data_IF_778535627501
#
_entry.id   IF_778535627501
#
_cell.length_a   1.000
_cell.length_b   1.000
_cell.length_c   1.000
_cell.angle_alpha   90.00
_cell.angle_beta   90.00
_cell.angle_gamma   90.00
#
_symmetry.space_group_name_H-M   'P 1'
#
loop_
_entity.id
_entity.type
_entity.pdbx_description
1 polymer ?
#
# COMPACT_ATOMS: atom_id res chain seq x y z
N UNK A 1 0.93 24.19 4.74
CA UNK A 1 2.31 24.91 4.78
C UNK A 1 3.66 23.79 4.36
N UNK A 2 4.34 23.80 3.99
CA UNK A 2 5.55 22.96 3.73
C UNK A 2 6.10 22.36 5.42
N UNK A 3 6.77 21.57 5.48
CA UNK A 3 7.49 21.21 6.49
C UNK A 3 8.77 21.79 6.47
N UNK A 4 9.16 22.03 7.52
CA UNK A 4 10.46 22.84 7.84
C UNK A 4 11.62 21.70 7.08
N UNK A 5 11.45 20.49 7.53
CA UNK A 5 12.73 19.74 7.24
C UNK A 5 12.96 19.01 6.14
N UNK A 6 11.89 19.56 5.11
CA UNK A 6 11.61 19.26 3.56
C UNK A 6 12.20 20.49 3.08
N UNK A 7 12.31 21.73 3.63
CA UNK A 7 12.87 22.92 3.23
C UNK A 7 13.97 22.95 3.03
N UNK A 8 14.68 22.28 4.42
CA UNK A 8 15.77 22.06 4.34
C UNK A 8 16.62 20.85 3.83
N UNK A 9 15.92 19.61 3.72
CA UNK A 9 16.31 18.71 2.71
C UNK A 9 16.09 19.19 0.89
N UNK A 10 15.70 20.53 0.77
CA UNK A 10 15.81 20.66 -0.61
C UNK A 10 17.32 21.41 -0.63
N UNK A 11 17.79 21.82 0.32
CA UNK A 11 19.20 22.74 -0.14
C UNK A 11 20.46 21.73 -0.70
N UNK A 12 19.73 20.47 -0.15
CA UNK A 12 20.83 19.53 -0.76
C UNK A 12 22.43 19.46 0.22
N UNK A 13 22.36 20.13 1.48
CA UNK A 13 23.82 20.65 2.14
C UNK A 13 24.29 18.98 2.59
N UNK A 14 25.48 19.00 3.28
CA UNK A 14 26.22 17.97 3.51
C UNK A 14 26.63 17.61 4.61
N UNK A 15 26.73 16.80 5.61
CA UNK A 15 27.33 17.30 6.90
C UNK A 15 28.77 17.81 6.86
N UNK A 16 29.15 18.75 8.03
CA UNK A 16 30.65 18.58 8.13
C UNK A 16 31.88 17.51 8.35
N UNK A 17 31.38 16.64 9.38
CA UNK A 17 32.01 15.78 9.53
C UNK A 17 31.82 14.57 8.94
N UNK A 18 32.88 13.91 8.80
CA UNK A 18 33.56 12.71 8.27
C UNK A 18 32.48 11.45 8.61
N UNK A 19 32.06 10.08 8.04
CA UNK A 19 31.99 10.43 6.43
C UNK A 19 30.83 11.84 6.20
N UNK A 20 31.08 12.01 4.88
CA UNK A 20 30.43 13.96 4.35
C UNK A 20 29.01 12.69 3.98
N UNK A 21 28.21 13.15 4.71
CA UNK A 21 26.80 12.71 3.98
C UNK A 21 25.71 13.77 3.32
N UNK A 22 25.16 13.18 2.59
CA UNK A 22 24.14 14.27 1.73
C UNK A 22 22.87 14.56 3.24
N UNK A 23 22.52 15.32 3.54
CA UNK A 23 21.22 16.07 4.65
C UNK A 23 20.27 15.48 3.82
N UNK A 24 20.17 13.91 3.48
CA UNK A 24 18.48 13.87 2.98
C UNK A 24 17.21 13.74 4.18
N UNK A 25 16.00 14.27 3.64
CA UNK A 25 14.69 14.13 4.35
C UNK A 25 14.89 13.32 5.86
N UNK A 26 15.29 12.11 5.21
CA UNK A 26 15.33 10.37 5.99
C UNK A 26 16.15 11.43 7.33
N UNK A 27 17.60 11.80 6.92
CA UNK A 27 18.77 11.70 7.76
C UNK A 27 18.29 13.08 8.40
N UNK A 28 18.04 14.03 8.06
CA UNK A 28 17.09 15.17 8.99
C UNK A 28 16.25 14.88 10.29
N UNK A 29 14.64 13.58 9.93
CA UNK A 29 14.67 13.27 10.40
C UNK A 29 14.16 12.36 11.82
N UNK A 30 15.78 11.36 11.32
CA UNK A 30 16.37 10.47 12.18
C UNK A 30 16.81 11.22 12.98
N UNK A 31 17.60 12.52 12.98
CA UNK A 31 18.30 13.27 13.55
C UNK A 31 17.55 14.31 14.52
N UNK A 32 16.06 14.19 13.87
CA UNK A 32 15.50 15.19 15.43
C UNK A 32 14.72 13.99 16.02
N UNK A 33 14.24 12.17 15.61
CA UNK A 33 14.10 11.88 16.80
C UNK A 33 15.18 11.20 17.50
N UNK A 34 16.33 11.85 17.35
CA UNK A 34 17.20 11.28 18.16
C UNK A 34 17.22 12.48 19.53
N UNK A 35 17.16 13.81 18.52
CA UNK A 35 17.41 14.81 19.73
C UNK A 35 16.29 14.77 20.36
N UNK A 36 14.82 14.31 19.97
CA UNK A 36 13.78 14.00 20.93
C UNK A 36 13.26 13.09 21.87
N UNK A 37 14.07 12.28 21.62
CA UNK A 37 14.05 10.75 22.18
C UNK A 37 12.69 10.26 22.09
N UNK A 38 12.77 9.88 20.60
CA UNK A 38 11.61 9.20 19.99
C UNK A 38 12.43 8.23 19.11
N UNK A 39 11.67 7.10 19.17
CA UNK A 39 12.36 6.00 17.95
C UNK A 39 11.76 6.56 16.83
N UNK A 40 12.71 6.75 15.72
CA UNK A 40 12.32 6.24 14.23
C UNK A 40 11.50 5.42 13.30
N UNK A 41 10.93 5.61 12.98
CA UNK A 41 9.62 4.61 12.13
C UNK A 41 10.50 4.94 10.68
N UNK A 42 10.94 3.87 10.22
CA UNK A 42 10.49 3.85 8.36
C UNK A 42 9.50 3.25 8.16
N UNK A 43 8.30 4.04 8.25
CA UNK A 43 7.10 3.49 7.29
C UNK A 43 6.89 3.05 6.60
N UNK A 44 6.53 1.14 6.69
CA UNK A 44 6.73 0.07 5.67
C UNK A 44 5.27 0.19 5.58
N UNK A 45 4.44 0.57 4.40
CA UNK A 45 2.96 0.47 4.18
C UNK A 45 2.95 -1.08 4.19
N UNK A 46 3.05 -1.83 3.42
CA UNK A 46 3.01 -3.57 3.83
C UNK A 46 2.66 -3.98 4.84
N UNK A 47 3.14 -3.41 6.44
CA UNK A 47 3.28 -3.92 7.61
C UNK A 47 2.11 -3.15 8.69
N UNK A 48 1.39 -2.07 7.65
CA UNK A 48 0.15 -1.32 8.30
C UNK A 48 -0.72 -2.17 8.22
N UNK A 49 -1.88 -2.34 9.15
CA UNK A 49 -3.35 -2.73 9.06
C UNK A 49 -4.36 -1.30 8.89
N UNK A 50 -4.13 -0.68 7.77
CA UNK A 50 -5.05 0.06 7.08
C UNK A 50 -6.45 0.41 7.61
N UNK A 51 -6.57 -1.11 7.82
CA UNK A 51 -8.38 -0.77 8.16
C UNK A 51 -8.10 -0.22 9.69
N UNK A 52 -7.39 -1.19 10.77
CA UNK A 52 -7.35 -1.16 12.31
C UNK A 52 -6.83 0.59 12.60
N UNK A 53 -5.57 0.70 11.58
CA UNK A 53 -5.41 2.27 11.52
C UNK A 53 -6.41 3.43 11.17
N UNK A 54 -7.46 2.91 10.63
CA UNK A 54 -8.43 3.92 10.11
C UNK A 54 -9.48 4.17 10.99
N UNK A 55 -9.24 3.26 11.83
CA UNK A 55 -10.80 3.27 13.18
C UNK A 55 -9.94 3.83 14.16
N UNK A 56 -8.77 4.38 14.10
CA UNK A 56 -8.56 5.49 15.37
C UNK A 56 -8.84 6.24 15.63
N UNK A 57 -9.08 6.99 14.58
CA UNK A 57 -9.56 8.40 14.25
C UNK A 57 -10.01 8.93 12.84
N UNK A 58 -10.64 10.16 12.41
CA UNK A 58 -10.79 10.14 11.61
C UNK A 58 -9.46 10.96 10.37
N UNK A 59 -9.83 11.11 9.26
CA UNK A 59 -8.71 11.29 8.13
C UNK A 59 -8.50 13.06 8.88
N UNK A 60 -9.91 13.70 8.69
CA UNK A 60 -10.03 15.07 9.02
C UNK A 60 -8.86 15.46 10.12
N UNK A 61 -8.98 14.58 11.12
CA UNK A 61 -8.28 14.68 12.13
C UNK A 61 -7.11 14.33 12.28
N UNK A 62 -6.49 13.46 11.52
CA UNK A 62 -5.02 12.75 11.12
C UNK A 62 -4.51 13.69 10.25
N UNK A 63 -4.99 14.42 9.30
CA UNK A 63 -4.50 15.87 8.38
C UNK A 63 -4.25 16.74 9.24
N UNK A 64 -5.45 17.32 10.45
CA UNK A 64 -5.21 18.27 10.92
C UNK A 64 -3.57 18.43 11.68
N UNK A 65 -3.69 17.31 12.18
CA UNK A 65 -2.32 18.00 13.14
C UNK A 65 -1.03 16.42 12.51
N UNK A 66 -1.32 16.11 11.36
CA UNK A 66 0.30 15.77 10.54
C UNK A 66 0.76 14.52 11.32
N UNK A 67 -0.46 13.69 11.74
CA UNK A 67 0.06 12.34 12.24
C UNK A 67 -1.10 11.15 11.45
N UNK A 68 0.43 9.90 11.42
CA UNK A 68 -0.84 8.65 11.45
C UNK A 68 -0.88 7.62 11.64
N UNK A 69 -1.69 6.81 12.64
CA UNK A 69 -1.60 5.38 13.16
C UNK A 69 -0.75 4.42 12.50
N UNK A 70 0.20 3.88 12.64
CA UNK A 70 1.02 3.06 12.29
C UNK A 70 0.64 1.55 12.77
N UNK A 71 0.45 1.02 13.69
CA UNK A 71 0.21 -0.09 14.19
C UNK A 71 -1.08 0.00 15.39
N UNK A 72 -2.34 -0.87 15.81
CA UNK A 72 -3.26 -0.84 16.71
C UNK A 72 -2.96 -2.01 17.36
N UNK A 73 -2.95 -2.06 18.81
CA UNK A 73 -3.04 -3.44 19.12
C UNK A 73 -4.34 -3.12 20.52
N UNK A 74 -4.58 -4.76 21.38
CA UNK A 74 -5.30 -4.13 22.39
C UNK A 74 -4.92 -3.12 23.19
N UNK A 75 -3.62 -2.58 23.68
CA UNK A 75 -3.65 -2.19 24.60
C UNK A 75 -2.77 -1.03 24.04
N UNK A 76 -2.58 -0.48 23.24
CA UNK A 76 -1.42 0.58 22.76
C UNK A 76 -1.26 0.83 21.25
N UNK A 77 -1.75 2.00 20.98
CA UNK A 77 -1.69 2.46 19.49
C UNK A 77 -0.57 3.11 19.28
N UNK A 78 0.70 2.87 17.82
CA UNK A 78 1.67 3.74 17.83
C UNK A 78 1.19 4.37 17.13
N UNK A 79 1.44 5.83 16.98
CA UNK A 79 1.31 6.96 16.49
C UNK A 79 2.61 7.52 15.60
N UNK A 80 3.04 7.76 14.23
CA UNK A 80 3.95 8.69 13.58
C UNK A 80 2.88 10.10 13.36
N UNK A 81 4.26 10.62 13.65
CA UNK A 81 4.54 11.79 13.80
C UNK A 81 5.72 12.57 13.10
N UNK A 82 5.94 13.75 12.12
CA UNK A 82 6.69 14.57 12.15
C UNK A 82 6.92 15.75 12.61
N UNK A 83 5.83 16.01 13.56
CA UNK A 83 5.86 17.27 14.96
C UNK A 83 5.86 16.73 16.59
N UNK A 84 7.29 16.63 16.87
CA UNK A 84 7.28 15.76 18.10
C UNK A 84 7.00 16.49 19.20
N UNK A 85 6.67 18.20 18.92
CA UNK A 85 6.89 18.63 19.95
C UNK A 85 4.94 19.21 20.11
N UNK A 86 4.25 18.82 19.54
CA UNK A 86 2.92 19.22 19.14
C UNK A 86 1.98 18.10 19.56
N UNK A 87 2.09 17.94 20.95
CA UNK A 87 1.43 16.79 21.54
C UNK A 87 0.07 16.87 22.01
N UNK A 88 -0.75 18.22 22.05
CA UNK A 88 -1.52 18.30 22.88
C UNK A 88 -2.88 17.07 22.15
N UNK A 89 -2.69 16.73 21.26
CA UNK A 89 -3.95 15.68 20.94
C UNK A 89 -4.08 14.49 21.26
N UNK A 90 -2.65 14.18 21.83
CA UNK A 90 -3.00 12.92 22.49
C UNK A 90 -3.48 12.93 23.79
N UNK A 91 -3.71 14.11 24.90
CA UNK A 91 -4.66 14.39 25.39
C UNK A 91 -6.14 14.22 25.03
N UNK A 92 -6.78 14.50 24.17
CA UNK A 92 -7.75 14.82 22.89
C UNK A 92 -7.86 12.89 23.02
N UNK A 93 -7.16 12.17 22.62
CA UNK A 93 -7.54 11.08 21.97
C UNK A 93 -7.11 9.88 23.08
N UNK A 94 -6.54 10.23 23.42
CA UNK A 94 -6.50 9.11 25.05
C UNK A 94 -7.32 8.94 26.27
N UNK A 95 -8.53 9.36 26.26
CA UNK A 95 -9.90 9.28 26.87
C UNK A 95 -10.98 8.28 25.97
N UNK A 96 -10.37 8.83 24.56
CA UNK A 96 -11.38 8.01 23.57
C UNK A 96 -10.98 6.44 23.35
N UNK A 97 -9.61 6.53 22.94
CA UNK A 97 -9.31 5.19 22.16
C UNK A 97 -9.09 4.23 23.76
N UNK A 98 -9.02 4.62 24.98
CA UNK A 98 -8.48 3.88 26.27
C UNK A 98 -7.82 3.01 26.04
N UNK A 99 -6.50 3.50 25.19
CA UNK A 99 -5.34 2.87 24.88
C UNK A 99 -4.02 3.56 25.34
N UNK A 100 -2.78 2.84 25.60
CA UNK A 100 -1.65 3.97 25.33
C UNK A 100 -1.14 4.32 24.22
N UNK A 101 -0.96 5.73 24.12
CA UNK A 101 -0.17 6.29 22.76
C UNK A 101 1.02 6.21 22.67
N UNK A 102 1.89 5.86 22.02
CA UNK A 102 3.59 5.55 21.84
C UNK A 102 3.29 6.41 20.25
N UNK A 103 4.31 7.29 20.60
CA UNK A 103 4.90 8.42 19.62
C UNK A 103 6.15 7.76 19.00
N UNK A 104 5.97 7.80 17.92
CA UNK A 104 7.49 7.14 16.62
C UNK A 104 7.76 8.67 15.80
N UNK A 105 8.73 9.02 15.64
CA UNK A 105 8.84 10.16 14.37
C UNK A 105 9.07 9.24 13.36
N UNK A 106 8.46 9.76 11.97
CA UNK A 106 8.59 9.61 11.03
C UNK A 106 8.78 10.27 9.57
N UNK A 107 9.40 10.36 8.42
CA UNK A 107 9.19 11.05 7.20
C UNK A 107 7.79 12.05 6.58
N UNK A 108 7.96 13.20 6.81
CA UNK A 108 6.59 13.86 6.81
C UNK A 108 6.42 13.73 5.53
N UNK A 109 7.16 13.61 4.59
CA UNK A 109 6.00 13.20 2.74
C UNK A 109 5.31 11.85 3.17
N UNK A 110 6.23 11.17 3.62
CA UNK A 110 5.46 9.44 3.95
C UNK A 110 4.32 9.43 5.11
N UNK A 111 4.27 10.31 5.88
CA UNK A 111 3.31 10.40 6.82
C UNK A 111 2.16 11.53 5.77
N UNK A 112 2.02 12.34 5.26
CA UNK A 112 1.46 12.80 4.62
C UNK A 112 0.77 11.77 2.93
N UNK A 113 1.98 11.11 2.15
CA UNK A 113 1.16 10.20 1.78
C UNK A 113 0.19 9.64 2.10
N UNK A 114 1.01 8.63 2.72
CA UNK A 114 0.40 7.14 3.12
C UNK A 114 -0.90 7.79 4.38
N UNK A 115 -1.48 8.78 4.72
CA UNK A 115 -2.42 9.33 5.41
C UNK A 115 -3.36 9.71 4.44
N UNK A 116 -3.26 10.28 2.78
CA UNK A 116 -4.58 10.27 2.01
C UNK A 116 -5.06 8.67 1.63
N UNK A 117 -3.22 7.91 0.76
CA UNK A 117 -4.02 6.33 0.57
C UNK A 117 -4.37 5.76 1.61
N UNK A 118 -4.28 5.72 2.83
CA UNK A 118 -4.76 4.39 3.62
C UNK A 118 -6.24 4.43 4.27
N UNK A 119 -6.24 6.12 4.15
CA UNK A 119 -8.04 6.56 5.08
C UNK A 119 -8.73 6.56 3.81
N UNK A 120 -8.23 6.41 2.22
CA UNK A 120 -9.38 6.85 0.89
C UNK A 120 -9.54 4.88 1.07
N UNK A 121 -8.18 4.38 0.69
CA UNK A 121 -8.61 2.74 0.67
C UNK A 121 -9.81 2.15 1.61
N UNK A 122 -9.15 2.48 3.34
CA UNK A 122 -10.42 1.61 4.29
C UNK A 122 -11.24 2.43 3.76
N UNK A 123 -11.34 3.90 3.39
CA UNK A 123 -13.41 4.21 3.05
C UNK A 123 -13.93 3.61 2.10
N UNK A 124 -13.11 3.63 1.03
CA UNK A 124 -13.38 2.59 -0.72
C UNK A 124 -13.56 1.27 -0.20
N UNK A 125 -12.84 0.41 0.43
CA UNK A 125 -13.54 -0.70 0.91
C UNK A 125 -14.13 -0.92 2.17
N UNK A 126 -14.85 -0.08 3.25
CA UNK A 126 -15.80 -0.03 4.10
C UNK A 126 -17.32 0.37 2.46
N UNK A 127 -17.40 1.44 1.83
CA UNK A 127 -17.94 1.51 1.01
C UNK A 127 -18.62 0.55 0.20
N UNK A 128 -17.48 -0.26 -0.27
CA UNK A 128 -17.92 -1.23 -0.75
C UNK A 128 -18.30 -2.51 -0.43
N UNK A 129 -18.21 -2.64 1.20
CA UNK A 129 -19.04 -3.68 1.96
C UNK A 129 -20.30 -2.79 2.30
N UNK A 130 -20.38 -1.70 2.71
CA UNK A 130 -21.77 -1.11 2.57
C UNK A 130 -22.80 -1.44 2.10
N UNK A 131 -22.40 -0.85 0.92
CA UNK A 131 -23.56 -1.32 -0.78
C UNK A 131 -24.33 -2.03 -0.54
N UNK A 132 -23.88 -3.52 0.47
CA UNK A 132 -25.08 -4.51 0.24
C UNK A 132 -26.26 -4.51 1.54
N UNK A 133 -26.16 -3.47 2.29
CA UNK A 133 -27.36 -3.31 3.11
C UNK A 133 -27.74 -1.87 3.63
N UNK A 134 -28.74 -1.39 3.90
CA UNK A 134 -29.47 -0.29 4.22
C UNK A 134 -29.68 -0.38 5.48
N UNK A 135 -28.81 -0.43 6.74
CA UNK A 135 -29.41 0.51 8.03
C UNK A 135 -28.06 0.84 8.86
N UNK A 136 -28.26 1.49 9.48
CA UNK A 136 -27.75 1.84 10.71
C UNK A 136 -26.75 1.78 11.99
N UNK A 137 -26.03 2.09 11.69
CA UNK A 137 -25.12 2.48 13.63
C UNK A 137 -24.45 1.10 13.71
N UNK A 138 -23.25 0.83 13.68
CA UNK A 138 -22.17 0.12 14.07
C UNK A 138 -21.33 -0.06 13.23
N UNK A 139 -20.24 0.46 13.82
CA UNK A 139 -18.72 0.22 13.11
C UNK A 139 -17.66 -1.00 13.66
N UNK A 140 -17.94 -1.70 13.03
CA UNK A 140 -16.51 -3.25 12.94
C UNK A 140 -16.37 -3.99 11.96
N UNK A 141 -15.03 -4.14 12.20
CA UNK A 141 -14.40 -5.12 11.39
C UNK A 141 -15.12 -6.41 10.98
N UNK A 142 -15.78 -7.11 12.20
CA UNK A 142 -16.37 -8.09 12.48
C UNK A 142 -17.52 -7.78 11.89
N UNK A 143 -18.16 -6.70 11.37
CA UNK A 143 -19.73 -6.56 10.38
C UNK A 143 -19.43 -6.43 9.53
N UNK A 144 -17.90 -6.14 8.60
CA UNK A 144 -17.44 -6.66 7.50
C UNK A 144 -17.32 -8.28 7.37
N UNK A 145 -17.20 -8.94 7.93
CA UNK A 145 -17.09 -10.69 8.00
C UNK A 145 -18.51 -11.06 8.02
N UNK A 146 -19.37 -10.52 8.78
CA UNK A 146 -20.32 -10.56 8.76
C UNK A 146 -21.48 -10.38 7.27
N UNK A 147 -21.43 -9.56 6.79
CA UNK A 147 -21.93 -8.78 5.49
C UNK A 147 -21.43 -9.58 4.51
N UNK A 148 -20.32 -9.91 4.51
CA UNK A 148 -19.73 -11.12 3.17
C UNK A 148 -20.65 -12.21 3.73
N UNK A 149 -21.33 -12.47 4.70
CA UNK A 149 -22.48 -13.70 4.51
C UNK A 149 -23.43 -13.33 3.94
N UNK A 150 -23.78 -11.93 3.42
CA UNK A 150 -25.14 -11.47 2.79
C UNK A 150 -24.84 -11.34 1.17
N UNK A 151 -25.82 -12.49 0.50
CA UNK A 151 -25.18 -12.84 -1.12
C UNK A 151 -25.56 -11.68 -2.15
N UNK A 152 -24.80 -10.45 -2.02
CA UNK A 152 -25.10 -9.61 -2.71
C UNK A 152 -23.80 -9.60 -3.73
N UNK A 153 -24.13 -9.70 -5.34
CA UNK A 153 -22.66 -9.57 -5.73
C UNK A 153 -22.49 -8.24 -6.05
N UNK A 154 -21.52 -7.70 -6.17
CA UNK A 154 -21.16 -6.26 -6.22
C UNK A 154 -20.76 -6.81 -8.04
N UNK A 155 -20.76 -5.56 -8.79
CA UNK A 155 -20.55 -5.64 -10.69
C UNK A 155 -19.14 -5.23 -10.41
N UNK A 156 -19.05 -5.57 -11.11
CA UNK A 156 -17.58 -5.60 -11.64
C UNK A 156 -17.11 -3.96 -11.95
N UNK A 157 -17.98 -3.21 -12.71
CA UNK A 157 -18.09 -1.64 -12.39
C UNK A 157 -18.90 -0.69 -11.41
N UNK A 158 -18.79 -1.45 -10.22
CA UNK A 158 -19.05 -0.65 -9.27
C UNK A 158 -17.52 0.01 -9.03
N UNK A 159 -18.16 1.60 -8.82
CA UNK A 159 -16.83 2.60 -8.77
C UNK A 159 -15.72 2.99 -7.53
N UNK A 160 -16.05 1.75 -6.51
CA UNK A 160 -15.96 1.41 -5.56
C UNK A 160 -14.59 0.50 -5.93
N UNK A 161 -14.58 -0.47 -6.47
CA UNK A 161 -14.34 -1.44 -6.89
C UNK A 161 -13.32 -1.06 -8.18
N UNK A 162 -13.49 -0.51 -8.96
CA UNK A 162 -12.47 0.32 -9.94
C UNK A 162 -11.97 1.64 -9.17
N UNK A 163 -12.00 2.48 -7.73
CA UNK A 163 -10.57 2.40 -7.58
C UNK A 163 -10.11 1.79 -6.66
N UNK A 164 -10.60 0.72 -6.00
CA UNK A 164 -9.76 -0.34 -5.27
C UNK A 164 -8.60 -1.12 -5.99
N UNK A 165 -9.33 -1.00 -7.68
CA UNK A 165 -8.26 -2.04 -8.09
C UNK A 165 -7.46 -0.96 -8.68
N UNK A 166 -7.84 0.17 -9.20
CA UNK A 166 -6.47 1.61 -9.76
C UNK A 166 -5.51 1.98 -8.42
N UNK A 167 -6.28 1.83 -7.16
CA UNK A 167 -5.29 2.09 -6.12
C UNK A 167 -4.00 0.58 -5.86
N UNK A 168 -4.78 -0.12 -5.91
CA UNK A 168 -3.66 -1.51 -5.68
C UNK A 168 -2.61 -1.68 -6.95
N UNK A 169 -3.01 -1.24 -8.34
CA UNK A 169 -1.83 -1.17 -9.38
C UNK A 169 -1.15 -0.28 -9.02
N UNK A 170 -1.46 1.20 -8.98
CA UNK A 170 -0.81 2.68 -8.63
C UNK A 170 0.36 1.52 -7.03
N UNK A 171 -0.44 1.31 -5.81
CA UNK A 171 0.41 0.95 -5.09
C UNK A 171 1.76 0.16 -5.60
N UNK A 172 1.15 -1.47 -6.03
CA UNK A 172 2.28 -2.06 -6.31
C UNK A 172 3.47 -1.70 -7.39
N UNK A 173 2.96 -0.55 -7.98
CA UNK A 173 3.65 0.38 -8.65
C UNK A 173 5.34 1.00 -7.85
N UNK A 174 4.56 1.70 -6.96
CA UNK A 174 5.02 2.55 -5.63
C UNK A 174 6.02 1.70 -5.21
N UNK A 175 5.85 0.90 -4.57
CA UNK A 175 6.17 -0.71 -4.05
C UNK A 175 7.57 -1.77 -4.66
N UNK A 176 7.17 -1.32 -6.43
CA UNK A 176 8.21 -1.91 -7.17
C UNK A 176 8.30 -3.13 -7.18
N UNK A 177 6.77 -3.62 -7.07
CA UNK A 177 6.41 -4.79 -7.07
C UNK A 177 6.44 -5.82 -8.29
N UNK A 178 7.16 -6.86 -8.52
CA UNK A 178 7.30 -7.59 -9.84
C UNK A 178 5.82 -8.56 -10.14
N UNK A 179 5.24 -8.94 -9.29
CA UNK A 179 4.22 -9.44 -8.96
C UNK A 179 2.85 -9.27 -8.17
N UNK A 180 1.33 -9.26 -8.58
CA UNK A 180 0.29 -9.00 -7.36
C UNK A 180 -0.61 -10.44 -7.49
N UNK A 181 -0.49 -10.65 -6.05
CA UNK A 181 -1.54 -11.98 -6.24
C UNK A 181 -2.32 -11.94 -5.09
N UNK A 182 -3.71 -11.72 -6.10
CA UNK A 182 -4.99 -11.95 -5.23
C UNK A 182 -5.61 -13.14 -4.57
N UNK A 183 -5.61 -13.70 -3.40
CA UNK A 183 -5.94 -15.48 -3.32
C UNK A 183 -6.90 -15.47 -2.31
N UNK A 184 -8.18 -16.33 -2.93
CA UNK A 184 -8.99 -16.94 -1.95
C UNK A 184 -8.51 -17.84 -1.25
N UNK A 185 -8.94 -17.68 -0.16
CA UNK A 185 -9.38 -18.07 1.59
C UNK A 185 -10.70 -18.57 1.57
N UNK A 186 -10.39 -19.50 2.97
CA UNK A 186 -12.33 -19.81 3.04
C UNK A 186 -13.04 -18.44 3.09
N UNK A 187 -12.79 -17.72 4.37
CA UNK A 187 -13.47 -16.88 4.46
C UNK A 187 -12.84 -14.92 3.90
N UNK A 188 -11.71 -15.42 3.51
CA UNK A 188 -11.55 -13.75 2.94
C UNK A 188 -10.37 -13.79 2.10
N UNK A 189 -10.48 -12.74 0.95
CA UNK A 189 -9.28 -12.52 0.05
C UNK A 189 -8.12 -12.26 0.80
N UNK A 190 -6.50 -12.43 0.18
CA UNK A 190 -5.39 -12.21 0.77
C UNK A 190 -4.64 -11.80 -0.87
N UNK A 191 -4.03 -10.40 -0.32
CA UNK A 191 -3.71 -9.80 -1.59
C UNK A 191 -2.08 -9.73 -1.15
N UNK A 192 -1.23 -10.14 -1.93
CA UNK A 192 0.75 -10.41 -1.58
C UNK A 192 0.93 -10.00 -2.87
N UNK A 193 2.21 -9.20 -2.62
CA UNK A 193 3.19 -8.37 -3.46
C UNK A 193 4.35 -9.30 -3.80
N UNK A 194 4.83 -9.38 -4.82
CA UNK A 194 6.74 -9.90 -4.60
C UNK A 194 7.08 -8.74 -5.07
N UNK A 195 7.85 -8.44 -4.23
CA UNK A 195 9.16 -7.40 -4.14
C UNK A 195 10.88 -8.50 -3.91
N UNK A 196 11.46 -8.16 -4.94
CA UNK A 196 13.06 -8.75 -4.58
C UNK A 196 12.99 -9.84 -4.32
N UNK A 197 11.86 -10.57 -5.03
CA UNK A 197 11.72 -12.08 -5.47
C UNK A 197 10.91 -12.51 -3.85
N UNK A 198 10.51 -12.13 -2.85
CA UNK A 198 9.87 -12.34 -1.51
C UNK A 198 8.42 -11.70 -1.59
N UNK A 199 7.57 -13.01 -1.41
CA UNK A 199 6.06 -12.56 -1.46
C UNK A 199 5.38 -12.30 0.22
N UNK A 200 4.98 -10.68 -0.06
CA UNK A 200 4.93 -9.88 1.35
C UNK A 200 3.01 -9.72 1.26
N UNK A 201 2.81 -9.88 2.54
CA UNK A 201 1.25 -10.19 2.49
C UNK A 201 0.83 -8.73 2.45
N UNK A 202 0.12 -8.22 1.85
CA UNK A 202 -0.50 -6.40 1.93
C UNK A 202 -1.65 -6.36 2.57
N UNK A 203 -2.59 -7.05 2.17
CA UNK A 203 -4.07 -6.72 2.30
C UNK A 203 -4.77 -7.91 2.57
N UNK A 204 -5.64 -8.17 3.17
CA UNK A 204 -7.11 -9.35 3.68
C UNK A 204 -8.21 -8.40 3.22
N UNK A 205 -9.00 -9.19 1.98
CA UNK A 205 -10.00 -8.28 1.63
C UNK A 205 -11.59 -9.15 1.68
N UNK A 206 -12.71 -9.22 2.44
CA UNK A 206 -13.60 -9.45 1.94
C UNK A 206 -13.48 -10.36 0.94
N UNK A 207 -14.20 -11.71 1.19
CA UNK A 207 -14.73 -12.45 -0.33
C UNK A 207 -15.62 -11.65 -1.52
N UNK A 208 -16.45 -10.78 -0.93
CA UNK A 208 -17.51 -10.32 -1.70
C UNK A 208 -16.46 -8.93 -2.55
N UNK A 209 -15.81 -8.31 -2.02
CA UNK A 209 -14.72 -7.50 -3.32
C UNK A 209 -13.89 -7.96 -3.70
N UNK A 210 -13.05 -9.36 -3.18
CA UNK A 210 -12.39 -10.13 -4.07
C UNK A 210 -12.66 -10.41 -5.66
N UNK A 211 -13.82 -10.91 -4.97
CA UNK A 211 -14.46 -11.79 -6.14
C UNK A 211 -14.80 -10.13 -7.23
N UNK A 212 -15.42 -9.11 -6.61
CA UNK A 212 -15.64 -7.98 -7.58
C UNK A 212 -14.71 -7.93 -8.11
N UNK A 213 -13.26 -7.33 -7.89
CA UNK A 213 -11.89 -6.99 -8.08
C UNK A 213 -11.18 -8.09 -9.23
N UNK A 214 -11.49 -9.31 -8.97
CA UNK A 214 -11.06 -9.93 -10.24
C UNK A 214 -11.90 -10.13 -10.87
N UNK A 215 -13.50 -9.95 -11.10
CA UNK A 215 -14.57 -9.82 -12.08
C UNK A 215 -14.33 -8.71 -13.07
N UNK A 216 -13.27 -7.12 -12.28
CA UNK A 216 -13.27 -5.97 -12.85
C UNK A 216 -11.81 -6.52 -13.68
N UNK A 217 -10.96 -7.36 -13.33
CA UNK A 217 -9.51 -7.11 -13.59
C UNK A 217 -9.85 -8.15 -15.12
N UNK A 218 -10.86 -9.45 -14.66
CA UNK A 218 -10.82 -10.02 -16.08
C UNK A 218 -11.58 -9.62 -17.39
N UNK A 219 -12.28 -7.90 -16.63
CA UNK A 219 -13.14 -7.51 -17.76
C UNK A 219 -12.20 -6.72 -18.56
N UNK A 220 -11.41 -5.89 -17.50
CA UNK A 220 -10.27 -4.99 -18.52
C UNK A 220 -9.13 -6.00 -18.97
N UNK A 221 -8.74 -7.20 -18.66
CA UNK A 221 -7.68 -8.43 -19.08
C UNK A 221 -8.48 -9.16 -20.39
N UNK A 222 -9.74 -8.65 -20.95
CA UNK A 222 -10.59 -9.10 -21.98
C UNK A 222 -10.98 -10.96 -21.59
N UNK A 223 -10.84 -11.17 -20.59
CA UNK A 223 -11.19 -12.80 -19.76
C UNK A 223 -12.80 -12.75 -20.15
N UNK A 224 -12.90 -13.87 -20.04
CA UNK A 224 -14.22 -14.40 -19.69
C UNK A 224 -14.59 -14.27 -18.21
N UNK A 225 -15.67 -13.38 -17.56
CA UNK A 225 -16.29 -12.81 -16.16
C UNK A 225 -16.95 -14.25 -15.71
N UNK A 226 -17.75 -14.76 -16.65
CA UNK A 226 -18.55 -15.60 -16.25
C UNK A 226 -17.65 -17.45 -15.68
N UNK A 227 -16.83 -17.28 -16.73
CA UNK A 227 -16.12 -19.19 -16.81
C UNK A 227 -15.08 -19.03 -15.32
N UNK A 228 -15.64 -19.81 -14.75
CA UNK A 228 -14.74 -19.26 -13.02
C UNK A 228 -13.66 -20.79 -12.85
N UNK A 229 -14.24 -21.78 -13.59
CA UNK A 229 -13.85 -23.31 -13.53
C UNK A 229 -12.21 -23.73 -14.60
N UNK A 230 -11.92 -22.62 -15.62
CA UNK A 230 -11.12 -23.05 -16.14
C UNK A 230 -9.98 -21.63 -15.90
N UNK A 231 -8.72 -22.24 -16.26
CA UNK A 231 -7.64 -21.23 -16.09
C UNK A 231 -7.44 -20.33 -16.98
N UNK A 232 -7.39 -18.99 -17.28
CA UNK A 232 -7.38 -18.13 -18.12
C UNK A 232 -6.18 -17.29 -18.10
N UNK A 233 -5.83 -16.80 -19.00
CA UNK A 233 -4.57 -15.45 -19.39
C UNK A 233 -5.08 -14.13 -19.93
N UNK A 234 -4.91 -13.50 -19.74
CA UNK A 234 -4.73 -11.73 -20.15
C UNK A 234 -3.92 -11.09 -19.99
N UNK A 235 -3.96 -9.74 -20.30
CA UNK A 235 -3.33 -8.69 -20.45
C UNK A 235 -4.08 -7.07 -20.23
N UNK A 236 -3.68 -6.50 -19.91
CA UNK A 236 -3.81 -4.58 -19.40
C UNK A 236 -2.41 -3.66 -19.72
N UNK A 237 -2.67 -3.04 -20.46
CA UNK A 237 -1.93 -1.54 -20.57
C UNK A 237 -2.64 -0.78 -19.58
N UNK A 238 -1.68 -0.21 -18.83
CA UNK A 238 -1.91 1.24 -17.94
C UNK A 238 -0.92 1.80 -17.81
N UNK A 239 -0.84 2.81 -17.39
CA UNK A 239 0.14 3.77 -17.02
C UNK A 239 0.78 3.98 -14.93
N UNK A 240 1.72 4.75 -14.67
CA UNK A 240 2.40 3.89 -13.49
C UNK A 240 1.82 5.99 -13.01
N UNK A 241 2.04 6.35 -12.19
CA UNK A 241 1.77 7.30 -11.12
C UNK A 241 2.57 8.58 -12.09
N UNK A 242 3.89 8.30 -12.21
CA UNK A 242 4.62 8.84 -12.98
C UNK A 242 4.52 9.08 -15.03
N UNK A 243 3.72 8.35 -15.32
CA UNK A 243 2.95 8.74 -16.49
C UNK A 243 4.06 7.28 -17.43
N UNK A 244 4.50 6.14 -17.61
CA UNK A 244 5.06 5.25 -17.92
C UNK A 244 3.90 4.20 -18.10
N UNK A 245 4.18 3.79 -19.50
CA UNK A 245 3.29 2.73 -19.92
C UNK A 245 4.00 1.50 -19.47
N UNK A 246 3.41 0.53 -18.39
CA UNK A 246 3.59 -0.65 -18.12
C UNK A 246 2.38 -1.92 -18.91
N UNK A 247 2.88 -3.19 -18.74
CA UNK A 247 2.04 -4.45 -19.46
C UNK A 247 1.88 -4.91 -17.77
N UNK A 248 0.31 -4.74 -17.26
CA UNK A 248 0.17 -6.38 -16.73
C UNK A 248 -0.16 -7.38 -17.21
N UNK A 249 0.32 -8.27 -17.31
CA UNK A 249 0.35 -10.29 -17.66
C UNK A 249 -0.57 -10.30 -16.32
N UNK A 250 -2.15 -11.40 -17.12
CA UNK A 250 -2.68 -11.67 -16.04
C UNK A 250 -3.22 -13.37 -16.32
N UNK A 251 -2.65 -13.62 -14.91
CA UNK A 251 -3.42 -15.35 -15.08
C UNK A 251 -4.72 -15.45 -13.84
N UNK A 252 -5.60 -16.04 -13.99
CA UNK A 252 -6.97 -16.98 -13.24
C UNK A 252 -6.47 -18.29 -12.94
N UNK A 253 -6.23 -18.92 -11.85
CA UNK A 253 -6.47 -20.72 -11.79
C UNK A 253 -8.04 -20.56 -10.66
N UNK A 254 -8.57 -21.44 -11.06
CA UNK A 254 -9.34 -22.12 -10.17
C UNK A 254 -9.15 -22.87 -9.29
N UNK A 255 -8.98 -22.00 -7.77
CA UNK A 255 -9.09 -22.87 -6.21
C UNK A 255 -10.23 -23.41 -5.78
N UNK A 256 -9.92 -24.18 -4.20
CA UNK A 256 -11.34 -24.70 -4.02
C UNK A 256 -11.83 -23.47 -2.85
N UNK A 257 -11.73 -22.38 -3.44
CA UNK A 257 -12.08 -21.39 -2.53
C UNK A 257 -12.45 -20.09 -3.38
N UNK A 258 -12.42 -20.55 -5.09
CA UNK A 258 -12.57 -19.45 -5.70
C UNK A 258 -11.53 -19.05 -6.72
N UNK A 259 -11.59 -18.23 -7.51
CA UNK A 259 -10.59 -17.80 -8.84
C UNK A 259 -9.48 -17.51 -8.13
N UNK A 260 -8.10 -17.67 -7.73
CA UNK A 260 -6.67 -17.10 -7.99
C UNK A 260 -6.53 -16.44 -8.82
N UNK A 261 -5.59 -15.14 -8.48
CA UNK A 261 -5.39 -14.17 -9.57
C UNK A 261 -3.88 -13.85 -9.29
N UNK A 262 -3.10 -14.22 -10.38
CA UNK A 262 -2.18 -13.49 -10.26
C UNK A 262 -1.35 -12.05 -11.58
N UNK A 263 -1.18 -11.45 -11.54
CA UNK A 263 -0.80 -10.02 -12.03
C UNK A 263 0.97 -9.83 -12.70
N UNK A 264 1.44 -10.04 -13.09
CA UNK A 264 2.98 -10.08 -13.40
C UNK A 264 3.24 -8.72 -14.28
N UNK A 265 3.96 -7.68 -13.57
CA UNK A 265 4.29 -6.31 -13.73
C UNK A 265 5.08 -6.18 -14.86
N UNK A 266 5.04 -5.77 -15.83
CA UNK A 266 6.02 -6.11 -16.94
C UNK A 266 6.35 -4.51 -17.28
N UNK A 267 7.79 -4.12 -17.41
CA UNK A 267 7.96 -2.74 -17.51
C UNK A 267 8.88 -2.87 -18.49
N UNK A 268 8.65 -2.29 -19.82
CA UNK A 268 9.67 -2.44 -20.82
C UNK A 268 11.36 -1.44 -20.74
N UNK A 269 10.91 -0.74 -19.75
CA UNK A 269 12.39 0.27 -19.47
C UNK A 269 13.31 -0.57 -19.28
N UNK A 270 12.87 -1.72 -18.38
CA UNK A 270 13.61 -2.54 -17.56
C UNK A 270 14.20 -3.17 -18.55
N UNK A 271 13.41 -3.90 -20.08
CA UNK A 271 14.20 -4.38 -21.02
C UNK A 271 15.65 -3.62 -21.74
N UNK A 272 15.91 -2.28 -21.55
CA UNK A 272 16.65 -1.75 -22.61
C UNK A 272 17.63 -1.25 -21.25
N UNK A 273 17.87 -1.57 -20.47
CA UNK A 273 18.64 -1.70 -19.07
C UNK A 273 20.16 -1.97 -19.76
N UNK A 274 21.43 -1.12 -19.77
CA UNK A 274 22.53 -1.88 -19.77
C UNK A 274 23.44 -2.38 -19.13
N UNK A 275 24.09 -3.30 -19.26
CA UNK A 275 24.97 -4.39 -18.34
C UNK A 275 25.48 -3.67 -17.47
N UNK A 276 26.00 -2.24 -17.41
CA UNK A 276 26.46 -1.83 -16.21
C UNK A 276 25.42 -1.32 -15.24
N UNK A 277 24.27 -0.53 -15.84
CA UNK A 277 23.22 -0.63 -14.63
C UNK A 277 22.46 -2.09 -14.45
N UNK A 278 22.66 -2.90 -14.28
CA UNK A 278 22.47 -4.18 -13.63
C UNK A 278 23.41 -4.84 -13.06
N UNK A 279 24.70 -3.95 -12.91
CA UNK A 279 25.47 -4.32 -11.79
C UNK A 279 26.84 -5.16 -12.37
N UNK A 280 26.89 -5.23 -13.84
CA UNK A 280 27.89 -6.35 -14.35
C UNK A 280 29.15 -5.34 -14.15
N UNK A 281 30.34 -6.14 -13.53
CA UNK A 281 31.35 -6.08 -13.97
C UNK A 281 31.90 -5.55 -15.29
N UNK A 282 33.13 -4.55 -15.34
CA UNK A 282 33.91 -4.38 -16.89
C UNK A 282 34.10 -5.78 -17.67
N UNK A 283 34.86 -6.55 -17.11
CA UNK A 283 35.31 -7.72 -17.56
C UNK A 283 33.94 -8.48 -17.83
N UNK A 284 32.83 -8.87 -16.79
CA UNK A 284 32.13 -9.67 -17.46
C UNK A 284 30.92 -8.99 -18.42
N UNK A 285 30.90 -7.76 -18.72
CA UNK A 285 30.57 -7.09 -19.81
C UNK A 285 31.33 -7.50 -21.21
N UNK A 286 32.93 -7.50 -20.79
CA UNK A 286 33.16 -7.69 -22.28
C UNK A 286 33.48 -9.22 -22.69
N UNK A 287 32.90 -10.37 -21.60
CA UNK A 287 32.99 -11.64 -21.46
C UNK A 287 31.71 -11.87 -22.54
N UNK A 288 30.62 -10.82 -21.73
CA UNK A 288 29.20 -11.24 -22.29
C UNK A 288 29.25 -10.50 -23.92
N UNK A 289 29.56 -9.81 -24.01
CA UNK A 289 29.65 -9.10 -25.58
C UNK A 289 30.53 -9.92 -26.73
N UNK A 290 31.80 -10.97 -25.53
CA UNK A 290 32.53 -11.85 -26.60
C UNK A 290 31.73 -12.99 -27.34
N UNK A 291 30.45 -13.63 -26.51
CA UNK A 291 29.91 -14.73 -26.37
C UNK A 291 28.89 -14.26 -26.76
N UNK A 292 28.05 -13.26 -26.91
CA UNK A 292 27.11 -12.63 -27.87
C UNK A 292 27.50 -12.03 -29.29
N UNK A 293 28.52 -12.05 -29.88
CA UNK A 293 29.04 -11.99 -30.95
C UNK A 293 28.96 -13.72 -32.04
#
# INVERSE_FOLDING_TARGET
KVHPLIVLADQKWRTINSPVRLLTLEVLTEWLAQKTCLDYLHIDPLKIDFTGVAEVMSSAYAARFGILPVQVTTREVVVATAEPFLRAWTEDLKPILRKEIRLVMANPEDIERYLVEFFNLAKSVKKAAAKGEISSGLSSFEQLVELGKVNKQFDANDQHIVHIVDWLWQYAFDQRASDIHIEPRRDMGIVRFRIDGVLHQVYQIPMTVMNAMTSRIKLLGRMDVIEKRRPQDGRVKTRTPAGREVELRLSTLPTAFGEKLVMRIFDPEVLVRDLRSLGFSEEDQTRWKQMTK
#
